data_IF_753927633308
#
_entry.id   IF_753927633308
#
_cell.length_a   1.000
_cell.length_b   1.000
_cell.length_c   1.000
_cell.angle_alpha   90.00
_cell.angle_beta   90.00
_cell.angle_gamma   90.00
#
_symmetry.space_group_name_H-M   'P 1'
#
loop_
_entity.id
_entity.type
_entity.pdbx_description
1 polymer ?
#
# COMPACT_ATOMS: atom_id res chain seq x y z
N UNK A 1 -17.75 -14.54 -6.15
CA UNK A 1 -16.35 -14.04 -4.91
C UNK A 1 -16.73 -12.86 -4.80
N UNK A 2 -17.61 -12.32 -3.49
CA UNK A 2 -17.08 -10.90 -3.04
C UNK A 2 -15.90 -10.79 -2.51
N UNK A 3 -14.98 -10.08 -2.11
CA UNK A 3 -13.43 -10.01 -2.15
C UNK A 3 -12.37 -10.03 -2.24
N UNK A 4 -11.07 -10.60 -1.57
CA UNK A 4 -9.98 -11.39 -2.01
C UNK A 4 -9.94 -12.13 -2.34
N UNK A 5 -9.13 -12.69 -3.20
CA UNK A 5 -8.88 -13.87 -4.32
C UNK A 5 -7.77 -14.60 -3.79
N UNK A 6 -7.01 -13.63 -3.08
CA UNK A 6 -5.74 -14.54 -2.17
C UNK A 6 -5.81 -14.32 -0.61
N UNK A 7 -4.63 -14.49 -0.63
CA UNK A 7 -4.29 -14.95 1.09
C UNK A 7 -4.57 -13.39 1.39
N UNK A 8 -5.10 -12.68 2.76
CA UNK A 8 -4.77 -11.15 3.42
C UNK A 8 -4.19 -11.16 4.26
N UNK A 9 -2.78 -10.79 3.97
CA UNK A 9 -1.77 -10.20 4.42
C UNK A 9 -1.48 -9.49 5.68
N UNK A 10 -2.77 -8.37 5.51
CA UNK A 10 -2.73 -7.36 6.76
C UNK A 10 -3.99 -6.38 6.46
N UNK A 11 -4.35 -5.83 7.56
CA UNK A 11 -5.68 -5.28 8.09
C UNK A 11 -5.39 -4.03 8.80
N UNK A 12 -6.12 -3.18 8.18
CA UNK A 12 -6.44 -1.62 9.45
C UNK A 12 -7.78 -1.32 9.81
N UNK A 13 -7.50 -0.39 10.86
CA UNK A 13 -8.71 0.28 11.11
C UNK A 13 -8.37 1.51 10.55
N UNK A 14 -9.25 2.14 9.57
CA UNK A 14 -8.86 3.75 9.49
C UNK A 14 -9.45 4.59 10.56
N UNK A 15 -9.34 6.42 10.42
CA UNK A 15 -9.92 7.17 11.29
C UNK A 15 -11.22 7.20 11.32
N UNK A 16 -11.77 6.67 12.84
CA UNK A 16 -13.33 6.81 13.02
C UNK A 16 -13.57 5.74 13.22
N UNK A 17 -12.96 4.28 13.03
CA UNK A 17 -13.06 3.09 12.97
C UNK A 17 -14.83 2.47 12.33
N UNK A 18 -14.92 3.16 11.62
CA UNK A 18 -16.05 3.03 10.74
C UNK A 18 -15.52 2.21 8.84
N UNK A 19 -14.45 2.26 9.28
CA UNK A 19 -13.54 2.28 7.69
C UNK A 19 -12.23 1.35 8.15
N UNK A 20 -12.37 -0.04 7.48
CA UNK A 20 -11.23 -1.07 6.73
C UNK A 20 -10.36 -0.89 6.17
N UNK A 21 -9.21 -0.94 6.07
CA UNK A 21 -8.22 -1.36 4.64
C UNK A 21 -7.74 -3.05 4.66
N UNK A 22 -7.89 -3.59 4.11
CA UNK A 22 -7.33 -4.43 3.61
C UNK A 22 -6.15 -4.82 2.63
N UNK A 23 -5.56 -5.73 3.25
CA UNK A 23 -4.24 -5.99 1.85
C UNK A 23 -3.46 -7.71 1.75
N UNK A 24 -3.66 -7.93 0.50
CA UNK A 24 -4.07 -9.54 0.05
C UNK A 24 -2.44 -9.63 -1.05
N UNK A 25 -2.25 -11.01 -1.53
CA UNK A 25 -1.79 -11.33 -1.86
C UNK A 25 -2.06 -11.16 -3.62
N UNK A 26 -3.74 -10.95 -3.59
CA UNK A 26 -4.10 -10.82 -5.41
C UNK A 26 -3.97 -9.34 -5.07
N UNK A 27 -2.66 -8.72 -5.44
CA UNK A 27 -2.34 -7.69 -5.13
C UNK A 27 -3.43 -5.97 -5.44
N UNK A 28 -4.34 -6.70 -4.47
CA UNK A 28 -5.45 -5.06 -3.88
C UNK A 28 -4.63 -4.94 -2.47
N UNK A 29 -5.27 -3.87 -2.80
CA UNK A 29 -5.67 -2.75 -1.14
C UNK A 29 -7.11 -2.87 -0.92
N UNK A 30 -8.15 -3.23 -0.62
CA UNK A 30 -9.56 -2.93 -0.13
C UNK A 30 -9.92 -2.08 0.96
N UNK A 31 -11.28 -0.98 0.54
CA UNK A 31 -11.44 -0.39 1.80
C UNK A 31 -13.06 -0.94 1.73
N UNK A 32 -13.23 -0.97 3.38
CA UNK A 32 -14.50 -1.58 3.68
C UNK A 32 -15.41 -0.51 4.33
N UNK A 33 -16.87 -0.66 4.54
CA UNK A 33 -17.38 0.26 5.25
C UNK A 33 -18.22 -1.09 6.30
N UNK A 34 -17.92 -0.59 8.00
CA UNK A 34 -17.84 -1.60 8.50
C UNK A 34 -19.34 -1.78 9.07
N UNK A 35 -19.87 -0.61 9.37
CA UNK A 35 -21.66 -0.60 9.38
C UNK A 35 -22.16 -1.60 8.55
N UNK A 36 -22.33 -1.40 7.25
CA UNK A 36 -22.93 -1.88 6.18
C UNK A 36 -22.28 -3.21 5.57
N UNK A 37 -21.25 -3.47 6.24
CA UNK A 37 -20.26 -4.95 5.73
C UNK A 37 -20.04 -4.97 4.15
N UNK A 38 -19.89 -3.71 3.88
CA UNK A 38 -19.49 -3.40 2.05
C UNK A 38 -18.44 -3.15 1.74
N UNK A 39 -17.84 -3.55 0.55
CA UNK A 39 -16.78 -2.84 -0.55
C UNK A 39 -17.14 -1.93 -0.35
N UNK A 40 -16.21 -0.42 -0.18
CA UNK A 40 -16.51 0.66 -0.75
C UNK A 40 -15.54 0.76 -2.08
N UNK A 41 -14.17 0.16 -2.34
CA UNK A 41 -13.50 0.71 -3.27
C UNK A 41 -12.38 -0.33 -3.06
N UNK A 42 -11.95 -1.05 -4.36
CA UNK A 42 -10.58 -1.59 -4.48
C UNK A 42 -9.36 -0.86 -5.08
N UNK A 43 -8.13 -0.88 -5.30
CA UNK A 43 -6.97 -0.57 -5.07
C UNK A 43 -6.12 -1.50 -5.82
N UNK A 44 -5.58 -1.84 -7.13
CA UNK A 44 -5.09 -2.62 -7.84
C UNK A 44 -3.58 -1.90 -7.50
N UNK A 45 -2.77 -2.48 -7.45
CA UNK A 45 -1.15 -3.16 -7.46
C UNK A 45 -0.10 -3.36 -7.73
N UNK A 46 0.95 -2.96 -8.40
CA UNK A 46 2.07 -4.00 -9.60
C UNK A 46 2.32 -5.14 -8.85
N UNK A 47 2.39 -5.07 -7.71
CA UNK A 47 3.09 -6.40 -6.62
C UNK A 47 1.94 -6.10 -5.84
N UNK A 48 2.03 -7.66 -4.87
CA UNK A 48 1.17 -7.83 -3.57
C UNK A 48 1.59 -6.78 -2.61
N UNK A 49 1.19 -6.02 -1.99
CA UNK A 49 1.30 -5.24 -0.74
C UNK A 49 2.69 -6.04 0.56
N UNK A 50 3.31 -5.61 1.17
CA UNK A 50 3.66 -6.11 2.37
C UNK A 50 3.72 -5.35 3.44
N UNK A 51 3.10 -4.20 2.84
CA UNK A 51 2.59 -3.81 4.66
C UNK A 51 1.73 -2.33 4.24
N UNK A 52 0.78 -1.84 5.35
CA UNK A 52 0.00 -1.33 5.53
C UNK A 52 0.56 -0.21 6.38
N UNK A 53 0.42 0.99 6.69
CA UNK A 53 0.41 1.90 7.71
C UNK A 53 -0.01 3.23 7.95
N UNK A 54 -0.43 4.12 8.73
CA UNK A 54 -1.24 5.12 8.94
C UNK A 54 -0.49 6.19 9.40
N UNK A 55 -1.13 7.60 8.70
CA UNK A 55 -0.14 8.78 9.90
C UNK A 55 -0.86 8.91 10.86
N UNK A 56 -0.49 9.56 12.14
CA UNK A 56 -1.48 10.15 13.45
C UNK A 56 -2.27 10.81 13.35
N UNK A 57 -2.82 11.36 12.35
CA UNK A 57 -3.87 11.97 12.09
C UNK A 57 -5.04 11.62 11.21
N UNK A 58 -4.43 10.28 10.60
CA UNK A 58 -5.51 9.25 9.83
C UNK A 58 -5.67 9.89 8.66
N UNK A 59 -5.07 10.71 8.00
CA UNK A 59 -5.37 11.48 6.91
C UNK A 59 -4.74 10.73 5.62
N UNK A 60 -3.44 10.05 5.91
CA UNK A 60 -2.70 9.18 4.66
C UNK A 60 -2.33 7.83 5.37
N UNK A 61 -3.47 6.89 4.08
CA UNK A 61 -2.69 5.70 4.41
C UNK A 61 -1.56 5.05 3.01
N UNK A 62 -0.37 4.33 4.07
CA UNK A 62 1.26 3.94 3.23
C UNK A 62 0.75 2.77 3.27
N UNK A 63 1.19 2.54 1.84
CA UNK A 63 1.33 1.16 1.19
C UNK A 63 2.65 1.01 0.55
N UNK A 64 3.02 -0.12 1.21
CA UNK A 64 4.61 -0.80 0.77
C UNK A 64 4.36 -1.78 0.29
N UNK A 65 4.80 -2.11 -1.49
CA UNK A 65 4.80 -3.38 -2.12
C UNK A 65 5.92 -3.03 -3.02
N UNK A 66 6.46 -4.55 -3.49
CA UNK A 66 7.79 -4.39 -4.04
C UNK A 66 9.00 -3.72 -3.47
N UNK A 67 9.18 -2.64 -4.58
CA UNK A 67 10.49 -2.33 -4.19
C UNK A 67 9.58 -0.19 -4.07
N UNK A 68 8.41 -0.51 -3.80
CA UNK A 68 7.41 1.26 -3.44
C UNK A 68 7.02 1.69 -2.56
N UNK A 69 7.34 2.75 -1.49
CA UNK A 69 6.14 2.99 -1.09
C UNK A 69 5.17 4.22 -1.33
N UNK A 70 3.97 3.94 -1.63
CA UNK A 70 2.94 4.56 -1.90
C UNK A 70 1.96 5.13 -0.93
N UNK A 71 1.72 6.76 -0.81
CA UNK A 71 0.75 7.40 -0.24
C UNK A 71 -0.91 7.76 -1.12
N UNK A 72 -1.51 7.38 0.16
CA UNK A 72 -3.15 7.46 -0.46
C UNK A 72 -3.94 8.08 0.71
N UNK A 73 -4.54 8.81 -0.08
CA UNK A 73 -5.69 9.98 0.79
C UNK A 73 -6.93 9.10 1.18
N UNK A 74 -6.92 9.24 2.71
CA UNK A 74 -7.76 7.92 3.12
C UNK A 74 -9.29 8.39 3.05
N UNK A 75 -9.81 9.76 3.11
CA UNK A 75 -11.10 9.65 2.69
C UNK A 75 -11.28 9.68 0.90
N UNK A 76 -10.73 10.20 0.19
CA UNK A 76 -10.88 10.09 -1.21
C UNK A 76 -10.06 7.93 -2.10
N UNK A 77 -9.44 7.98 -0.99
CA UNK A 77 -8.85 6.47 -2.21
C UNK A 77 -7.97 6.56 -3.14
N UNK A 78 -7.32 8.02 -3.14
CA UNK A 78 -6.58 8.20 -4.36
C UNK A 78 -5.38 8.30 -3.93
N UNK A 79 -4.32 7.98 -5.35
CA UNK A 79 -3.05 7.66 -4.58
C UNK A 79 -2.49 9.03 -4.63
N UNK A 80 -1.84 9.30 -3.71
CA UNK A 80 -1.44 11.05 -3.80
C UNK A 80 0.34 11.26 -4.43
N UNK A 81 1.09 9.89 -3.87
CA UNK A 81 2.35 9.80 -4.46
C UNK A 81 2.76 8.91 -4.18
N UNK A 82 3.64 8.38 -5.28
CA UNK A 82 4.71 7.17 -5.01
C UNK A 82 5.76 7.65 -4.71
N UNK A 83 6.88 6.42 -4.13
CA UNK A 83 8.47 6.65 -4.40
C UNK A 83 8.82 5.07 -4.29
N UNK A 84 9.91 5.19 -5.52
CA UNK A 84 10.73 3.81 -5.45
C UNK A 84 11.85 3.55 -4.35
N UNK A 85 12.09 2.94 -3.33
CA UNK A 85 12.88 2.68 -2.42
C UNK A 85 13.79 1.92 -3.09
N UNK A 86 15.33 2.73 -3.39
CA UNK A 86 16.40 2.22 -3.96
C UNK A 86 16.79 0.57 -2.97
N UNK A 87 16.77 -0.52 -4.04
CA UNK A 87 17.05 -1.88 -3.62
C UNK A 87 18.91 -1.56 -3.51
N UNK A 88 19.48 -1.91 -2.59
CA UNK A 88 20.95 -1.62 -2.67
C UNK A 88 21.70 -2.38 -3.17
N UNK A 89 22.03 -1.74 -4.89
CA UNK A 89 22.98 -2.88 -6.36
C UNK A 89 23.51 -1.45 -6.62
N UNK A 90 24.50 -0.84 -6.03
CA UNK A 90 25.14 0.19 -6.51
C UNK A 90 26.27 -0.40 -7.03
N UNK A 91 26.92 -1.38 -7.62
CA UNK A 91 27.75 -2.19 -7.54
C UNK A 91 29.12 -1.03 -7.72
N UNK A 92 30.17 -1.32 -6.96
CA UNK A 92 31.48 -0.42 -6.73
C UNK A 92 31.73 -0.27 -8.41
N UNK A 93 31.85 0.83 -9.07
CA UNK A 93 32.21 1.31 -9.81
C UNK A 93 33.93 1.79 -10.02
N UNK A 94 34.70 0.34 -10.50
CA UNK A 94 35.97 0.80 -10.21
C UNK A 94 36.12 2.15 -10.99
N UNK A 95 36.86 3.28 -11.04
CA UNK A 95 37.36 4.16 -11.30
C UNK A 95 38.65 3.54 -11.45
N UNK A 96 38.76 3.29 -13.12
CA UNK A 96 40.42 3.30 -13.90
C UNK A 96 40.51 4.50 -14.36
N UNK A 97 41.51 5.13 -13.22
CA UNK A 97 42.68 5.92 -13.77
C UNK A 97 42.60 5.54 -15.54
N UNK A 98 42.80 6.83 -16.18
CA UNK A 98 43.49 7.05 -17.58
C UNK A 98 44.45 7.96 -17.39
N UNK A 99 45.67 7.67 -17.50
CA UNK A 99 47.09 8.68 -17.37
C UNK A 99 46.53 9.60 -18.82
#
# INVERSE_FOLDING_TARGET
>A
MRGHTSAIKKVLFLKGDKRIATASDDKTVRFWDVDSNTEITKVELPSAPSDLEMTADGSILLVTYGHTVSFWNTETYEKMKEFQVPSQKEGLVSIGRQT
#
